data_IF_408565607725
#
_entry.id   IF_408565607725
#
_cell.length_a   1.000
_cell.length_b   1.000
_cell.length_c   1.000
_cell.angle_alpha   90.00
_cell.angle_beta   90.00
_cell.angle_gamma   90.00
#
_symmetry.space_group_name_H-M   'P 1'
#
loop_
_entity.id
_entity.type
_entity.pdbx_description
1 polymer ?
#
# COMPACT_ATOMS: atom_id res chain seq x y z
N UNK A 1 16.26 -12.04 17.16
CA UNK A 1 14.69 -12.31 17.06
C UNK A 1 14.68 -13.27 15.66
N UNK A 2 13.39 -14.13 16.21
CA UNK A 2 13.23 -15.18 15.63
C UNK A 2 13.25 -14.91 13.85
N UNK A 3 13.48 -15.33 13.07
CA UNK A 3 13.45 -14.79 11.88
C UNK A 3 11.98 -15.21 11.19
N UNK A 4 11.69 -14.67 10.18
CA UNK A 4 10.23 -15.42 9.87
C UNK A 4 10.65 -15.74 8.30
N UNK A 5 9.89 -16.95 8.28
CA UNK A 5 10.12 -18.10 6.97
C UNK A 5 9.44 -17.39 5.86
N UNK A 6 9.68 -17.91 4.62
CA UNK A 6 8.83 -16.97 3.58
C UNK A 6 6.59 -17.24 3.65
N UNK A 7 6.39 -18.35 3.94
CA UNK A 7 5.40 -18.44 4.39
C UNK A 7 4.61 -17.59 5.08
N UNK A 8 5.03 -17.09 6.22
CA UNK A 8 4.71 -16.00 7.19
C UNK A 8 4.70 -14.99 6.57
N UNK A 9 5.79 -14.33 6.00
CA UNK A 9 5.91 -13.40 4.84
C UNK A 9 4.84 -12.87 3.74
N UNK A 10 4.58 -14.61 3.25
CA UNK A 10 3.39 -14.50 1.96
C UNK A 10 1.65 -14.15 2.80
N UNK A 11 1.92 -14.52 4.13
CA UNK A 11 0.47 -14.74 5.20
C UNK A 11 0.19 -13.10 4.82
N UNK A 12 0.96 -12.35 5.57
CA UNK A 12 1.36 -10.68 5.96
C UNK A 12 0.66 -10.21 4.79
N UNK A 13 1.35 -10.18 3.40
CA UNK A 13 0.85 -9.68 2.57
C UNK A 13 -0.35 -9.83 1.48
N UNK A 14 -0.62 -11.66 1.63
CA UNK A 14 -2.38 -11.64 1.95
C UNK A 14 -3.07 -11.27 2.47
N UNK A 15 -2.86 -11.04 3.53
CA UNK A 15 -3.98 -10.36 4.70
C UNK A 15 -3.83 -8.53 4.44
N UNK A 16 -2.85 -7.71 4.01
CA UNK A 16 -3.10 -6.79 3.48
C UNK A 16 -3.76 -6.29 2.04
N UNK A 17 -3.48 -7.55 1.30
CA UNK A 17 -3.88 -7.47 -0.23
C UNK A 17 -5.87 -7.62 -0.26
N UNK A 18 -6.12 -8.61 0.75
CA UNK A 18 -7.81 -9.03 0.99
C UNK A 18 -8.25 -7.46 2.05
N UNK A 19 -8.42 -6.25 1.56
CA UNK A 19 -8.74 -5.06 1.93
C UNK A 19 -10.02 -4.29 1.02
N UNK A 20 -10.70 -3.86 2.25
CA UNK A 20 -11.77 -2.99 1.26
C UNK A 20 -11.32 -1.81 0.52
N UNK A 21 -10.17 -1.31 0.50
CA UNK A 21 -9.68 -0.28 0.10
C UNK A 21 -9.21 -0.84 -1.52
N UNK A 22 -8.77 -1.90 -1.35
CA UNK A 22 -8.44 -2.80 -2.70
C UNK A 22 -9.87 -2.83 -3.68
N UNK A 23 -10.69 -3.28 -3.08
CA UNK A 23 -12.35 -3.66 -3.58
C UNK A 23 -12.55 -2.32 -4.56
N UNK A 24 -12.83 -1.01 -3.06
CA UNK A 24 -13.40 -0.23 -3.85
C UNK A 24 -12.26 0.49 -4.87
N UNK A 25 -11.30 0.88 -4.74
CA UNK A 25 -10.60 1.25 -6.04
C UNK A 25 -10.97 0.53 -7.42
N UNK A 26 -11.17 -1.09 -7.10
CA UNK A 26 -11.25 -1.74 -8.34
C UNK A 26 -12.87 -1.70 -8.58
N UNK A 27 -14.04 -1.08 -8.06
CA UNK A 27 -14.89 -0.41 -8.82
C UNK A 27 -14.52 0.63 -9.72
N UNK A 28 -13.68 1.61 -9.74
CA UNK A 28 -13.42 3.02 -10.47
C UNK A 28 -12.79 2.31 -11.84
N UNK A 29 -12.60 0.89 -12.22
CA UNK A 29 -12.13 0.92 -13.13
C UNK A 29 -13.36 0.17 -14.89
N UNK A 30 -14.52 0.32 -13.84
CA UNK A 30 -16.32 0.35 -14.82
C UNK A 30 -16.08 0.65 -15.70
N UNK A 31 -16.10 1.79 -15.20
CA UNK A 31 -15.75 2.92 -17.33
C UNK A 31 -15.32 2.47 -17.84
N UNK A 32 -13.96 1.56 -17.74
CA UNK A 32 -13.31 1.02 -19.26
C UNK A 32 -14.08 -0.12 -19.87
N UNK A 33 -14.45 -0.84 -19.02
CA UNK A 33 -15.57 -2.25 -19.42
C UNK A 33 -14.45 -2.91 -18.76
N UNK A 34 -15.08 -4.18 -18.77
CA UNK A 34 -14.42 -5.97 -17.78
C UNK A 34 -13.39 -5.99 -18.94
N UNK A 35 -12.79 -6.27 -20.02
CA UNK A 35 -12.05 -6.64 -20.78
C UNK A 35 -10.28 -5.08 -20.60
N UNK A 36 -10.90 -4.06 -21.11
CA UNK A 36 -10.04 -3.09 -20.78
C UNK A 36 -9.18 -2.84 -19.49
N UNK A 37 -10.50 -2.45 -18.39
CA UNK A 37 -10.11 -2.39 -16.78
C UNK A 37 -9.19 -3.66 -16.30
N UNK A 38 -9.45 -4.94 -17.09
CA UNK A 38 -9.04 -6.13 -16.36
C UNK A 38 -7.07 -5.97 -17.03
N UNK A 39 -7.07 -5.63 -18.13
CA UNK A 39 -5.61 -5.40 -18.64
C UNK A 39 -5.13 -3.81 -18.04
N UNK A 40 -5.85 -3.35 -17.39
CA UNK A 40 -4.91 -1.94 -17.04
C UNK A 40 -4.89 -2.53 -15.33
N UNK A 41 -5.84 -3.20 -14.60
CA UNK A 41 -5.70 -4.14 -13.23
C UNK A 41 -4.08 -4.89 -13.51
N UNK A 42 -3.78 -5.17 -14.73
CA UNK A 42 -3.08 -6.68 -14.61
C UNK A 42 -1.44 -5.67 -14.85
N UNK A 43 -1.55 -4.92 -15.82
CA UNK A 43 -0.61 -3.66 -16.36
C UNK A 43 0.01 -3.15 -15.28
N UNK A 44 -0.66 -2.26 -14.33
CA UNK A 44 -0.59 -1.76 -13.23
C UNK A 44 -0.07 -2.69 -12.30
N UNK A 45 -0.35 -3.75 -11.92
CA UNK A 45 -0.12 -4.48 -10.86
C UNK A 45 1.58 -5.24 -11.19
N UNK A 46 1.41 -5.72 -12.44
CA UNK A 46 2.99 -5.76 -12.50
C UNK A 46 4.32 -5.02 -12.58
N UNK A 47 3.89 -3.60 -12.81
CA UNK A 47 4.75 -2.29 -12.77
C UNK A 47 4.67 -2.21 -11.36
N UNK A 48 3.85 -2.20 -10.33
CA UNK A 48 3.84 -1.81 -9.29
C UNK A 48 4.72 -3.29 -8.56
N UNK A 49 4.36 -4.24 -8.38
CA UNK A 49 5.03 -5.21 -7.96
C UNK A 49 6.36 -5.61 -8.27
N UNK A 50 6.70 -5.16 -9.58
CA UNK A 50 8.11 -5.12 -9.85
C UNK A 50 9.12 -4.17 -8.94
N UNK A 51 8.45 -3.23 -8.59
CA UNK A 51 8.94 -2.04 -7.46
C UNK A 51 9.05 -2.42 -6.29
N UNK A 52 7.64 -3.07 -5.66
CA UNK A 52 7.56 -3.78 -4.20
C UNK A 52 8.32 -5.01 -4.17
N UNK A 53 9.45 -5.72 -5.21
CA UNK A 53 10.18 -6.24 -5.01
C UNK A 53 11.58 -6.03 -4.76
N UNK A 54 11.66 -4.89 -5.89
CA UNK A 54 13.12 -4.63 -5.38
C UNK A 54 13.02 -3.78 -4.26
N UNK A 55 12.25 -3.29 -3.99
CA UNK A 55 12.40 -2.13 -2.45
C UNK A 55 12.63 -3.02 -1.41
N UNK A 56 11.80 -4.60 -1.09
CA UNK A 56 11.79 -5.62 -0.34
C UNK A 56 12.78 -6.35 -0.11
N UNK A 57 13.89 -6.47 -1.45
CA UNK A 57 14.79 -7.13 -1.61
C UNK A 57 16.11 -6.57 -0.84
N UNK A 58 15.80 -4.94 -1.03
CA UNK A 58 16.37 -4.31 0.10
C UNK A 58 16.92 -4.27 0.94
N UNK A 59 15.78 -4.33 1.86
CA UNK A 59 15.37 -4.63 3.28
C UNK A 59 16.37 -5.73 3.81
N UNK A 60 15.65 -6.72 2.97
CA UNK A 60 15.50 -8.55 3.20
C UNK A 60 17.19 -8.50 3.27
N UNK A 61 18.21 -8.07 1.91
CA UNK A 61 19.42 -8.24 2.38
C UNK A 61 20.31 -7.27 3.14
N UNK A 62 19.71 -6.07 3.44
CA UNK A 62 20.42 -5.25 4.45
C UNK A 62 20.14 -5.68 6.33
N UNK A 63 19.11 -6.09 6.16
CA UNK A 63 18.68 -6.34 7.83
C UNK A 63 17.62 -4.76 8.09
N UNK A 64 17.99 -3.99 7.42
CA UNK A 64 17.15 -3.04 7.47
C UNK A 64 15.31 -2.47 7.66
N UNK A 65 15.29 -1.48 8.62
CA UNK A 65 13.97 -1.24 7.81
C UNK A 65 13.49 -0.16 6.72
N UNK A 66 12.72 -0.21 6.17
CA UNK A 66 11.94 0.77 5.37
C UNK A 66 13.06 2.37 5.31
N UNK A 67 12.75 2.38 6.53
CA UNK A 67 13.77 4.42 6.97
C UNK A 67 15.26 3.71 6.47
N UNK A 68 15.36 2.27 7.46
CA UNK A 68 16.81 2.23 7.77
C UNK A 68 17.28 2.19 6.05
N UNK A 69 16.57 1.58 4.53
CA UNK A 69 16.85 1.95 3.61
C UNK A 69 17.10 2.84 2.82
N UNK A 70 15.78 4.33 3.39
CA UNK A 70 16.38 5.11 2.93
C UNK A 70 17.54 5.92 3.44
N UNK A 71 18.02 5.74 4.40
CA UNK A 71 19.05 6.18 5.00
C UNK A 71 20.70 5.60 4.33
N UNK A 72 20.41 4.52 3.73
CA UNK A 72 21.40 4.42 2.80
C UNK A 72 21.90 5.20 1.42
N UNK A 73 20.75 5.56 0.63
CA UNK A 73 20.78 6.41 -0.26
C UNK A 73 20.86 7.83 0.04
N UNK A 74 19.99 8.46 1.32
CA UNK A 74 19.92 9.85 1.28
C UNK A 74 20.71 10.13 2.56
N UNK A 75 21.52 9.66 3.74
CA UNK A 75 21.67 10.20 4.59
C UNK A 75 20.50 10.24 5.58
N UNK A 76 21.61 10.30 6.72
CA UNK A 76 20.19 10.51 7.94
C UNK A 76 19.46 11.60 8.02
N UNK A 77 19.54 12.96 7.57
CA UNK A 77 18.33 13.85 7.49
C UNK A 77 17.31 13.48 6.49
N UNK A 78 17.78 12.81 5.22
CA UNK A 78 16.76 12.35 4.33
C UNK A 78 15.76 11.14 4.54
N UNK A 79 16.51 10.34 5.45
CA UNK A 79 15.74 9.33 6.17
C UNK A 79 14.52 10.15 7.56
N UNK A 80 15.15 10.98 7.96
CA UNK A 80 14.31 11.90 8.83
C UNK A 80 12.72 12.25 8.02
N UNK A 81 13.73 13.16 7.09
CA UNK A 81 12.63 13.68 6.11
C UNK A 81 11.37 12.91 5.43
N UNK A 82 12.09 11.40 5.01
CA UNK A 82 11.26 10.30 4.14
C UNK A 82 10.17 9.95 5.69
N UNK A 83 10.84 9.48 6.82
CA UNK A 83 10.43 9.20 7.58
C UNK A 83 9.09 9.86 8.55
N UNK A 84 9.14 10.94 8.38
CA UNK A 84 7.92 12.21 8.87
C UNK A 84 6.93 11.99 7.46
N UNK A 85 7.17 11.97 6.44
CA UNK A 85 6.32 11.59 5.45
C UNK A 85 5.90 10.16 5.40
N UNK A 86 6.28 9.35 5.87
CA UNK A 86 5.91 8.25 5.91
C UNK A 86 4.95 7.96 6.99
N UNK A 87 5.25 8.51 7.81
CA UNK A 87 4.13 8.87 9.22
C UNK A 87 2.91 9.27 8.91
N UNK A 88 3.07 10.29 8.40
CA UNK A 88 1.92 11.26 7.68
C UNK A 88 0.97 10.28 6.94
N UNK A 89 1.57 9.86 5.87
CA UNK A 89 0.69 8.84 5.12
C UNK A 89 -0.06 7.23 5.32
N UNK A 90 0.68 7.00 6.15
CA UNK A 90 -0.04 6.14 7.03
C UNK A 90 -1.05 6.04 8.38
N UNK A 91 -0.88 7.56 8.88
CA UNK A 91 -2.15 7.98 9.14
C UNK A 91 -3.18 8.17 8.44
N UNK A 92 -2.95 9.00 7.00
CA UNK A 92 -3.69 8.89 6.35
C UNK A 92 -4.71 7.32 5.80
N UNK A 93 -3.36 6.76 5.86
CA UNK A 93 -4.32 5.38 5.22
C UNK A 93 -5.14 4.82 6.57
N UNK A 94 -4.37 5.29 7.72
CA UNK A 94 -5.51 4.56 9.06
C UNK A 94 -6.25 4.97 8.78
N UNK A 95 -6.74 6.42 8.57
CA UNK A 95 -8.00 7.53 8.40
C UNK A 95 -8.79 6.53 7.81
N UNK A 96 -8.25 6.89 6.09
CA UNK A 96 -8.98 6.18 4.75
C UNK A 96 -9.98 4.92 5.36
N UNK A 97 -9.10 3.22 6.07
CA UNK A 97 -9.10 1.99 6.02
C UNK A 97 -10.71 2.46 7.35
N UNK A 98 -9.91 3.16 8.75
CA UNK A 98 -11.27 3.00 9.26
C UNK A 98 -12.82 3.77 8.98
N UNK A 99 -12.41 4.53 8.09
CA UNK A 99 -13.58 5.44 7.53
C UNK A 99 -14.29 4.20 6.43
N UNK A 100 -13.68 3.71 5.42
CA UNK A 100 -14.36 2.84 4.58
C UNK A 100 -14.95 1.55 5.22
N UNK A 101 -14.32 0.96 6.57
CA UNK A 101 -14.85 -0.03 7.16
C UNK A 101 -16.03 0.53 7.69
N UNK A 102 -15.88 1.56 8.84
CA UNK A 102 -17.38 2.22 9.29
C UNK A 102 -18.36 2.38 8.56
N UNK A 103 -18.00 2.96 7.15
CA UNK A 103 -19.00 2.99 6.06
C UNK A 103 -19.79 1.95 5.62
N UNK A 104 -19.10 1.41 5.35
CA UNK A 104 -19.63 -0.02 4.96
C UNK A 104 -20.23 -1.35 6.18
N UNK A 105 -19.73 -0.74 7.64
CA UNK A 105 -20.67 -1.71 8.19
C UNK A 105 -21.94 -0.78 8.88
N UNK A 106 -21.71 0.49 8.80
CA UNK A 106 -22.82 1.63 9.16
C UNK A 106 -24.16 1.05 8.21
N UNK A 107 -23.65 1.01 6.65
CA UNK A 107 -24.92 0.54 5.58
C UNK A 107 -25.68 -0.62 5.62
N UNK A 108 -25.01 -1.37 6.60
CA UNK A 108 -25.71 -2.93 7.49
C UNK A 108 -26.33 -2.41 8.97
N UNK A 109 -25.65 -1.74 9.54
CA UNK A 109 -26.24 -1.92 10.89
C UNK A 109 -26.24 -0.31 11.37
N UNK A 110 -27.18 0.63 10.77
CA UNK A 110 -27.31 2.07 10.89
C UNK A 110 -27.62 2.86 12.03
N UNK A 111 -26.26 2.35 13.55
CA UNK A 111 -25.59 2.99 14.77
C UNK A 111 -25.33 4.35 14.29
N UNK A 112 -24.74 4.93 13.07
CA UNK A 112 -23.86 5.99 13.25
C UNK A 112 -22.33 5.40 12.59
N UNK A 113 -22.23 6.15 11.35
CA UNK A 113 -20.67 6.09 11.14
C UNK A 113 -19.45 6.49 11.86
N UNK A 114 -19.30 7.00 13.11
CA UNK A 114 -18.78 7.90 14.08
C UNK A 114 -18.99 6.30 15.05
N UNK A 115 -19.65 5.71 15.59
CA UNK A 115 -19.57 4.86 16.46
C UNK A 115 -19.12 3.73 15.31
N UNK A 116 -18.91 3.48 14.56
CA UNK A 116 -18.41 2.23 13.96
C UNK A 116 -16.56 2.35 13.97
N UNK A 117 -16.54 3.61 13.63
CA UNK A 117 -14.97 4.87 13.77
C UNK A 117 -14.33 4.67 15.11
N UNK A 118 -15.40 4.59 16.05
CA UNK A 118 -14.76 4.23 17.41
C UNK A 118 -14.44 2.93 17.61
N UNK A 119 -15.62 1.98 17.25
CA UNK A 119 -15.23 0.47 17.37
C UNK A 119 -13.84 -0.03 16.55
N UNK A 120 -14.16 0.06 15.50
CA UNK A 120 -12.81 -0.18 14.37
C UNK A 120 -11.76 0.51 14.88
N UNK A 121 -11.52 1.55 15.07
CA UNK A 121 -9.94 2.22 15.68
C UNK A 121 -9.48 1.56 17.40
N UNK A 122 -11.13 1.53 17.83
CA UNK A 122 -10.70 0.46 19.16
C UNK A 122 -10.07 -0.85 19.41
N UNK A 123 -10.72 -1.62 18.01
CA UNK A 123 -10.56 -3.05 17.93
C UNK A 123 -8.71 -2.96 17.35
N UNK A 124 -8.57 -1.86 16.53
CA UNK A 124 -6.91 -1.83 16.25
C UNK A 124 -5.73 -1.27 17.31
N UNK A 125 -6.22 -0.69 17.94
CA UNK A 125 -5.67 -0.10 19.66
C UNK A 125 -5.78 -1.55 20.29
N UNK A 126 -6.51 -2.21 20.30
CA UNK A 126 -6.33 -3.51 20.97
C UNK A 126 -5.30 -4.82 20.94
N UNK A 127 -5.46 -4.75 19.22
CA UNK A 127 -4.52 -5.64 18.13
C UNK A 127 -3.40 -5.13 18.49
N UNK A 128 -2.94 -3.95 18.47
CA UNK A 128 -1.58 -2.78 18.46
C UNK A 128 -1.41 -3.82 19.76
N UNK A 129 -1.95 -3.63 21.01
CA UNK A 129 -1.56 -3.76 22.42
C UNK A 129 -1.59 -5.10 22.85
N UNK A 130 -1.99 -5.83 22.24
CA UNK A 130 -1.89 -7.51 21.95
C UNK A 130 -0.50 -7.58 21.71
N UNK A 131 -0.82 -7.35 20.49
CA UNK A 131 0.80 -7.30 19.83
C UNK A 131 0.87 -8.87 19.02
N UNK A 132 0.92 -8.77 17.28
CA UNK A 132 1.57 -9.70 16.24
C UNK A 132 1.55 -11.19 16.58
N UNK A 133 2.32 -11.18 17.94
CA UNK A 133 3.07 -12.64 18.03
C UNK A 133 1.75 -13.62 19.31
N UNK A 134 1.01 -12.80 20.00
CA UNK A 134 0.06 -13.93 20.50
C UNK A 134 -0.90 -14.12 19.53
N UNK A 135 -1.37 -13.07 18.31
CA UNK A 135 -2.95 -13.26 18.23
C UNK A 135 -2.39 -13.83 16.62
N UNK A 136 -1.99 -14.88 16.69
CA UNK A 136 -1.10 -15.50 15.40
C UNK A 136 -1.89 -16.70 14.87
N UNK A 137 -3.13 -17.14 15.90
CA UNK A 137 -4.12 -18.25 15.28
C UNK A 137 -5.28 -17.21 14.45
N UNK A 138 -5.44 -16.42 15.96
CA UNK A 138 -6.62 -15.54 15.15
C UNK A 138 -6.67 -14.99 13.95
N UNK A 139 -5.01 -14.18 13.69
CA UNK A 139 -4.72 -14.04 12.13
C UNK A 139 -5.06 -15.25 11.05
N UNK A 140 -4.50 -16.38 11.24
CA UNK A 140 -4.48 -17.34 10.49
C UNK A 140 -6.17 -17.68 10.26
N UNK A 141 -7.28 -17.61 11.12
CA UNK A 141 -8.37 -18.11 11.25
C UNK A 141 -8.92 -16.92 10.18
N UNK A 142 -8.86 -15.38 10.32
CA UNK A 142 -9.21 -14.43 10.13
C UNK A 142 -8.86 -14.49 8.12
N UNK A 143 -7.38 -14.65 7.71
CA UNK A 143 -7.38 -15.11 6.46
C UNK A 143 -7.85 -16.11 5.90
N UNK A 144 -8.18 -17.58 6.60
CA UNK A 144 -9.04 -18.21 6.17
C UNK A 144 -10.34 -17.78 5.53
N UNK A 145 -11.13 -16.89 6.62
CA UNK A 145 -12.62 -16.58 6.39
C UNK A 145 -12.31 -15.69 5.55
N UNK A 146 -11.71 -14.53 5.53
CA UNK A 146 -11.64 -13.70 4.28
C UNK A 146 -11.27 -14.37 2.92
N UNK A 147 -10.39 -15.48 2.71
CA UNK A 147 -10.32 -15.99 1.53
C UNK A 147 -11.69 -16.63 1.13
N UNK A 148 -12.31 -17.61 2.12
CA UNK A 148 -13.66 -18.10 1.21
C UNK A 148 -14.85 -17.20 1.53
N UNK A 149 -14.22 -15.78 2.05
CA UNK A 149 -15.54 -14.37 1.64
C UNK A 149 -15.09 -13.78 0.25
N UNK A 150 -14.09 -13.91 -0.24
CA UNK A 150 -13.64 -13.22 -1.55
C UNK A 150 -14.17 -14.25 -2.36
N UNK A 151 -13.98 -15.81 -2.27
CA UNK A 151 -14.55 -16.46 -3.55
C UNK A 151 -16.28 -16.34 -3.24
N UNK A 152 -17.06 -16.21 -2.51
CA UNK A 152 -18.15 -15.97 -2.28
C UNK A 152 -18.46 -14.72 -3.16
N UNK A 153 -17.94 -13.64 -2.61
CA UNK A 153 -18.38 -12.43 -3.51
C UNK A 153 -17.85 -12.29 -4.75
N UNK A 154 -16.81 -13.08 -5.34
CA UNK A 154 -16.39 -13.34 -6.60
C UNK A 154 -18.15 -13.93 -7.60
N UNK A 155 -18.47 -15.44 -7.12
CA UNK A 155 -19.51 -16.15 -7.31
C UNK A 155 -20.64 -14.82 -7.38
N UNK A 156 -20.76 -14.74 -6.48
CA UNK A 156 -22.53 -13.48 -5.99
C UNK A 156 -21.99 -12.51 -7.59
N UNK A 157 -20.80 -11.61 -7.79
CA UNK A 157 -20.52 -10.82 -8.42
C UNK A 157 -20.90 -11.37 -10.00
N UNK A 158 -20.10 -12.23 -10.33
CA UNK A 158 -20.07 -12.95 -11.52
C UNK A 158 -21.32 -13.57 -12.05
N UNK A 159 -22.36 -14.23 -10.78
CA UNK A 159 -23.77 -15.12 -11.24
C UNK A 159 -24.48 -14.35 -12.28
N UNK A 160 -24.29 -13.17 -12.31
CA UNK A 160 -25.29 -12.39 -12.71
C UNK A 160 -25.06 -12.53 -14.59
N UNK A 161 -23.86 -12.63 -14.95
CA UNK A 161 -23.69 -12.71 -16.46
C UNK A 161 -23.61 -11.79 -17.36
N UNK A 162 -24.15 -10.69 -17.37
CA UNK A 162 -24.82 -9.69 -18.32
C UNK A 162 -24.15 -8.16 -17.67
N UNK A 163 -23.40 -7.59 -18.14
CA UNK A 163 -22.69 -5.89 -17.65
C UNK A 163 -24.44 -5.15 -17.56
N UNK A 164 -24.65 -4.79 -16.81
CA UNK A 164 -25.72 -3.42 -16.51
C UNK A 164 -25.32 -2.18 -16.29
N UNK A 165 -23.84 -2.00 -16.07
CA UNK A 165 -23.08 -0.57 -16.62
C UNK A 165 -22.35 -0.61 -17.56
N UNK A 166 -23.02 0.16 -18.19
CA UNK A 166 -21.88 0.45 -19.96
C UNK A 166 -20.96 0.78 -19.85
N UNK A 167 -19.93 1.21 -20.56
CA UNK A 167 -18.28 1.54 -20.67
C UNK A 167 -18.45 3.51 -20.92
N UNK A 168 -17.75 4.04 -20.17
CA UNK A 168 -17.63 5.62 -20.52
C UNK A 168 -16.12 5.88 -20.87
N UNK A 169 -16.18 7.25 -21.01
CA UNK A 169 -14.96 7.85 -21.02
C UNK A 169 -14.41 8.85 -19.55
N UNK A 170 -14.90 8.58 -18.72
CA UNK A 170 -14.64 9.23 -17.50
C UNK A 170 -13.70 8.60 -16.96
N UNK A 171 -12.55 7.25 -17.56
CA UNK A 171 -11.06 7.34 -16.37
C UNK A 171 -10.75 6.66 -18.31
N UNK A 172 -9.38 7.17 -18.22
CA UNK A 172 -8.75 6.41 -19.36
C UNK A 172 -7.87 5.36 -18.77
N UNK A 173 -7.20 4.88 -19.65
CA UNK A 173 -6.34 3.80 -19.56
C UNK A 173 -5.37 3.86 -19.07
N UNK A 174 -4.79 4.96 -19.38
CA UNK A 174 -3.14 5.71 -18.54
C UNK A 174 -3.62 5.89 -17.06
N UNK A 175 -4.85 6.25 -16.64
CA UNK A 175 -4.91 6.36 -15.21
C UNK A 175 -5.13 5.63 -14.20
N UNK A 176 -6.35 4.46 -15.22
CA UNK A 176 -6.42 3.44 -14.53
C UNK A 176 -5.31 2.30 -14.54
N UNK A 177 -4.02 2.49 -15.17
CA UNK A 177 -3.02 1.45 -15.08
C UNK A 177 -2.22 2.27 -13.42
N UNK A 178 -2.25 3.81 -13.67
CA UNK A 178 -1.56 4.45 -12.51
C UNK A 178 -2.34 4.02 -11.11
N UNK A 179 -4.00 3.78 -11.57
CA UNK A 179 -4.63 3.60 -9.89
C UNK A 179 -3.72 2.11 -9.76
N UNK A 180 -3.98 0.78 -10.75
CA UNK A 180 -3.53 -0.45 -10.41
C UNK A 180 -1.91 -0.71 -10.14
N UNK A 181 -1.10 0.77 -10.20
CA UNK A 181 0.16 0.83 -10.18
C UNK A 181 0.45 1.47 -8.54
N UNK A 182 -0.38 2.02 -8.21
CA UNK A 182 -0.42 3.28 -7.19
C UNK A 182 -0.93 2.18 -5.78
N UNK A 183 -1.50 1.20 -5.87
CA UNK A 183 -1.55 0.44 -4.73
C UNK A 183 -0.73 -0.43 -4.37
N UNK A 184 0.37 -1.42 -4.99
CA UNK A 184 1.35 -2.06 -4.50
C UNK A 184 2.45 -0.33 -4.18
N UNK A 185 2.62 0.46 -4.83
CA UNK A 185 3.17 1.66 -4.92
C UNK A 185 3.14 1.94 -3.37
N UNK A 186 2.19 2.08 -2.71
CA UNK A 186 1.81 2.73 -1.38
C UNK A 186 2.72 2.36 -0.42
N UNK A 187 2.35 0.72 -0.34
CA UNK A 187 3.32 -0.22 0.55
C UNK A 187 4.93 -0.29 0.20
N UNK A 188 5.57 0.76 -0.92
CA UNK A 188 7.21 0.46 -1.17
C UNK A 188 7.87 1.27 0.40
N UNK A 189 7.43 1.98 1.01
CA UNK A 189 7.76 2.62 1.92
C UNK A 189 7.84 1.65 3.34
N UNK A 190 7.29 0.36 3.58
CA UNK A 190 6.62 0.03 4.29
C UNK A 190 7.54 -1.96 4.68
N UNK A 191 7.65 -2.18 3.36
CA UNK A 191 7.75 -3.88 2.81
C UNK A 191 8.77 -4.31 3.35
N UNK A 192 10.02 -3.14 3.39
CA UNK A 192 11.06 -3.81 3.81
C UNK A 192 11.44 -4.16 5.77
N UNK A 193 10.07 -3.65 6.62
CA UNK A 193 9.84 -3.54 7.77
C UNK A 193 9.79 -5.06 7.85
N UNK A 194 9.16 -5.30 6.78
CA UNK A 194 8.78 -7.01 6.68
C UNK A 194 9.94 -8.04 6.59
N UNK A 195 10.34 -7.55 5.23
CA UNK A 195 11.56 -8.52 4.66
C UNK A 195 12.65 -8.65 5.33
N UNK A 196 12.58 -7.48 6.34
CA UNK A 196 14.48 -7.54 7.17
C UNK A 196 14.44 -8.23 8.00
N UNK A 197 13.65 -8.91 8.31
CA UNK A 197 13.45 -10.22 9.23
C UNK A 197 13.55 -11.70 8.55
N UNK A 198 13.41 -11.69 7.38
CA UNK A 198 13.33 -12.85 6.52
C UNK A 198 14.26 -13.63 6.80
N UNK A 199 14.07 -14.85 7.04
CA UNK A 199 15.10 -16.43 6.89
C UNK A 199 16.21 -16.50 5.45
N UNK A 200 14.95 -16.20 4.50
CA UNK A 200 15.41 -16.12 2.89
C UNK A 200 14.94 -15.23 2.38
N UNK A 201 16.10 -13.74 2.37
CA UNK A 201 15.42 -12.73 1.72
C UNK A 201 14.44 -12.58 0.52
N UNK A 202 15.37 -13.30 -0.57
CA UNK A 202 14.91 -13.17 -1.58
C UNK A 202 13.63 -14.24 -1.88
N UNK A 203 13.57 -15.09 -1.18
CA UNK A 203 12.08 -16.49 -1.37
C UNK A 203 10.96 -15.61 -0.80
N UNK A 204 11.29 -15.07 0.41
CA UNK A 204 10.39 -14.40 1.32
C UNK A 204 9.73 -13.11 0.61
N UNK A 205 10.61 -12.19 0.05
CA UNK A 205 10.53 -10.86 -1.13
C UNK A 205 9.52 -11.64 -2.05
N UNK A 206 10.09 -12.15 -2.91
CA UNK A 206 9.75 -13.05 -4.09
C UNK A 206 7.96 -13.81 -3.53
N UNK A 207 7.89 -14.63 -2.70
CA UNK A 207 7.04 -14.60 -1.93
C UNK A 207 5.93 -13.77 -1.39
N UNK A 208 6.13 -12.59 -0.92
CA UNK A 208 5.60 -11.35 -0.80
C UNK A 208 5.13 -10.85 -1.81
N UNK A 209 5.94 -10.77 -2.51
CA UNK A 209 5.24 -9.96 -4.28
C UNK A 209 4.42 -10.93 -5.18
N UNK A 210 4.28 -11.95 -5.04
CA UNK A 210 3.48 -12.79 -6.01
C UNK A 210 2.12 -12.82 -5.08
N UNK A 211 2.43 -12.77 -3.77
CA UNK A 211 0.91 -13.10 -2.84
C UNK A 211 -0.04 -12.02 -2.93
N UNK A 212 0.73 -10.59 -2.56
CA UNK A 212 0.01 -9.71 -2.84
C UNK A 212 -0.58 -9.28 -4.58
N UNK A 213 0.93 -9.37 -4.98
CA UNK A 213 0.20 -9.13 -6.66
C UNK A 213 -1.19 -9.48 -7.21
N UNK A 214 -1.19 -11.08 -7.17
CA UNK A 214 -2.22 -11.77 -7.42
C UNK A 214 -4.04 -11.76 -6.66
N UNK A 215 -3.55 -11.51 -5.16
CA UNK A 215 -4.65 -11.29 -4.00
C UNK A 215 -5.52 -9.84 -4.76
N UNK A 216 -4.33 -8.89 -4.69
CA UNK A 216 -4.75 -7.73 -4.96
C UNK A 216 -5.55 -7.39 -6.20
N UNK A 217 -4.40 -7.83 -7.42
CA UNK A 217 -5.66 -8.13 -8.85
C UNK A 217 -7.09 -8.83 -8.64
N UNK A 218 -6.96 -10.10 -7.70
CA UNK A 218 -8.75 -10.73 -7.79
C UNK A 218 -9.45 -9.27 -6.64
N UNK A 219 -9.08 -8.51 -5.54
CA UNK A 219 -9.78 -7.70 -4.93
C UNK A 219 -10.49 -6.52 -6.57
N UNK A 220 -9.30 -6.08 -7.02
CA UNK A 220 -9.88 -5.36 -8.28
C UNK A 220 -10.98 -5.56 -8.82
N UNK A 221 -10.42 -7.05 -9.31
CA UNK A 221 -11.49 -7.62 -10.67
C UNK A 221 -12.71 -8.28 -9.69
N UNK A 222 -13.11 -8.30 -8.28
CA UNK A 222 -14.08 -8.16 -7.46
C UNK A 222 -14.86 -6.82 -7.96
N UNK A 223 -14.32 -5.67 -7.38
CA UNK A 223 -14.62 -4.45 -7.42
C UNK A 223 -15.17 -4.47 -9.26
N UNK A 224 -14.55 -4.16 -9.88
CA UNK A 224 -14.65 -3.64 -11.05
C UNK A 224 -16.08 -4.87 -11.53
N UNK A 225 -16.12 -6.10 -11.26
CA UNK A 225 -17.19 -6.54 -11.44
C UNK A 225 -18.49 -6.40 -10.80
N UNK A 226 -18.37 -5.93 -9.39
CA UNK A 226 -19.49 -5.77 -8.86
C UNK A 226 -20.00 -3.78 -9.10
N UNK A 227 -19.11 -3.04 -9.57
CA UNK A 227 -20.07 -1.69 -10.12
C UNK A 227 -20.19 -2.36 -11.39
N UNK A 228 -19.67 -3.48 -12.55
CA UNK A 228 -19.63 -3.62 -14.24
C UNK A 228 -21.37 -5.07 -14.00
N UNK A 229 -21.36 -5.70 -12.70
CA UNK A 229 -22.30 -6.54 -13.29
C UNK A 229 -23.38 -6.55 -12.36
N UNK A 230 -23.54 -5.88 -10.88
CA UNK A 230 -24.23 -5.23 -10.13
C UNK A 230 -25.03 -3.98 -10.21
N UNK A 231 -24.22 -2.83 -10.81
CA UNK A 231 -24.35 -1.50 -10.58
C UNK A 231 -24.18 -1.00 -8.85
N UNK A 232 -23.53 -1.93 -8.51
CA UNK A 232 -23.04 -1.20 -7.25
C UNK A 232 -21.79 -1.75 -6.96
N UNK A 233 -21.42 -0.29 -5.79
CA UNK A 233 -20.41 0.12 -5.71
C UNK A 233 -19.98 0.13 -4.17
N UNK A 234 -21.29 -0.26 -3.30
CA UNK A 234 -21.00 -0.91 -1.86
C UNK A 234 -20.90 -2.27 -1.83
N UNK A 235 -19.95 -2.72 -1.31
CA UNK A 235 -19.47 -4.41 -1.13
C UNK A 235 -20.44 -4.34 0.24
N UNK A 236 -20.95 -3.78 1.02
CA UNK A 236 -21.64 -4.33 2.06
C UNK A 236 -22.82 -4.46 1.59
N UNK A 237 -23.37 -3.69 0.49
CA UNK A 237 -24.93 -3.77 0.14
C UNK A 237 -24.90 -5.53 -0.38
N UNK A 238 -24.36 -5.62 -1.40
CA UNK A 238 -23.43 -6.68 -1.54
C UNK A 238 -23.60 -7.73 -1.50
N UNK A 239 -22.79 -7.64 -0.53
CA UNK A 239 -23.00 -8.91 0.44
C UNK A 239 -24.55 -9.66 1.56
N UNK A 240 -25.04 -8.16 1.49
CA UNK A 240 -26.34 -7.87 2.21
C UNK A 240 -27.44 -8.67 1.15
N UNK A 241 -27.16 -8.38 -0.08
CA UNK A 241 -28.03 -8.97 -0.99
C UNK A 241 -27.59 -10.23 -1.16
N UNK A 242 -26.44 -10.87 -1.20
CA UNK A 242 -26.51 -12.25 -1.23
C UNK A 242 -26.46 -12.86 0.12
N UNK A 243 -27.48 -12.40 0.77
CA UNK A 243 -27.51 -13.22 2.15
C UNK A 243 -26.41 -13.78 3.05
N UNK A 244 -25.35 -12.55 3.02
CA UNK A 244 -24.55 -13.12 3.95
C UNK A 244 -24.22 -12.23 5.31
N UNK A 245 -25.01 -11.79 5.28
CA UNK A 245 -25.68 -10.74 6.51
C UNK A 245 -25.05 -10.32 7.59
N UNK A 246 -24.46 -10.32 8.52
CA UNK A 246 -23.78 -9.72 9.72
C UNK A 246 -22.63 -10.62 9.43
N UNK A 247 -22.68 -11.72 9.70
CA UNK A 247 -21.08 -12.75 9.20
C UNK A 247 -20.10 -12.09 8.06
N UNK A 248 -20.35 -11.35 7.32
CA UNK A 248 -19.96 -11.18 6.10
C UNK A 248 -19.66 -9.74 6.73
N UNK A 249 -19.91 -8.71 7.31
CA UNK A 249 -19.75 -7.59 8.05
C UNK A 249 -18.39 -7.96 9.08
N UNK A 250 -18.47 -8.60 10.21
CA UNK A 250 -17.92 -8.92 10.68
C UNK A 250 -16.33 -9.59 10.27
N UNK A 251 -16.72 -10.35 9.16
CA UNK A 251 -15.20 -10.40 8.77
C UNK A 251 -14.42 -9.30 7.88
N UNK A 252 -15.34 -8.61 7.29
CA UNK A 252 -14.88 -6.93 6.65
C UNK A 252 -14.27 -6.33 7.65
N UNK A 253 -14.88 -6.27 9.35
CA UNK A 253 -14.53 -5.26 10.04
C UNK A 253 -13.31 -6.09 10.82
N UNK A 254 -12.58 -7.33 10.88
CA UNK A 254 -11.65 -8.07 11.88
C UNK A 254 -10.61 -8.03 9.89
N UNK A 255 -11.16 -7.95 8.62
CA UNK A 255 -10.00 -7.95 7.86
C UNK A 255 -9.73 -6.07 7.74
N UNK A 256 -10.55 -5.07 7.74
CA UNK A 256 -10.19 -3.82 8.03
C UNK A 256 -9.15 -3.68 9.51
N UNK A 257 -9.56 -3.75 10.53
CA UNK A 257 -8.64 -4.43 11.88
C UNK A 257 -7.27 -5.01 11.29
N UNK A 258 -6.78 -5.57 10.47
CA UNK A 258 -5.68 -6.27 10.48
C UNK A 258 -5.07 -6.01 9.61
N UNK A 259 -5.38 -5.42 8.34
CA UNK A 259 -4.78 -4.52 7.45
C UNK A 259 -4.22 -3.20 7.71
N UNK A 260 -5.42 -2.53 8.84
CA UNK A 260 -4.68 -1.33 9.17
C UNK A 260 -3.56 -1.09 10.36
N UNK A 261 -3.75 -2.52 11.01
CA UNK A 261 -2.68 -2.55 11.70
C UNK A 261 -1.22 -2.58 11.49
N UNK A 262 -0.96 -2.89 10.34
CA UNK A 262 0.23 -3.06 9.56
C UNK A 262 0.35 -1.54 9.33
N UNK A 263 -0.11 -0.19 8.89
CA UNK A 263 0.02 0.53 8.51
C UNK A 263 0.24 1.12 9.82
N UNK A 264 -0.45 0.86 10.78
CA UNK A 264 0.18 1.41 12.20
C UNK A 264 1.03 0.98 12.60
N UNK A 265 1.84 -0.50 12.60
CA UNK A 265 2.75 -1.02 12.83
C UNK A 265 3.99 -0.11 12.31
N UNK A 266 3.87 -0.33 10.63
CA UNK A 266 4.77 0.71 10.19
C UNK A 266 4.81 2.06 10.37
N UNK A 267 3.97 3.06 10.63
CA UNK A 267 4.35 3.80 11.38
C UNK A 267 4.83 4.29 12.73
N UNK A 268 4.28 2.99 13.32
CA UNK A 268 5.51 3.28 14.66
C UNK A 268 6.83 2.91 14.20
N UNK A 269 7.41 1.94 13.75
CA UNK A 269 8.79 1.71 13.05
C UNK A 269 9.30 2.89 12.26
N UNK A 270 8.71 3.66 11.35
CA UNK A 270 9.18 4.83 10.91
C UNK A 270 9.01 5.94 11.68
N UNK A 271 8.24 6.46 12.75
CA UNK A 271 8.64 7.20 14.19
C UNK A 271 9.82 6.64 14.91
N UNK A 272 10.07 5.54 15.06
CA UNK A 272 11.61 4.97 16.01
C UNK A 272 12.77 5.39 15.13
N UNK A 273 12.24 5.84 13.70
CA UNK A 273 13.63 6.03 12.94
C UNK A 273 13.67 7.70 13.28
N UNK A 274 12.58 8.70 13.46
CA UNK A 274 12.81 10.00 13.75
C UNK A 274 13.52 10.17 14.77
N UNK A 275 13.58 9.40 15.71
CA UNK A 275 14.10 9.77 17.36
C UNK A 275 14.40 8.58 17.98
N UNK A 276 15.63 7.89 18.38
CA UNK A 276 15.95 7.11 19.21
C UNK A 276 14.71 7.05 20.92
N UNK A 277 14.48 8.19 21.02
CA UNK A 277 13.29 8.27 22.05
C UNK A 277 12.08 7.68 21.86
N UNK A 278 11.71 7.49 20.63
CA UNK A 278 10.19 7.27 20.06
C UNK A 278 10.38 5.66 20.45
N UNK A 279 8.88 5.37 21.46
CA UNK A 279 8.70 3.86 21.05
C UNK A 279 7.97 3.97 20.48
N UNK A 280 7.90 2.49 19.30
CA UNK A 280 7.21 2.52 18.10
C UNK A 280 5.70 1.62 18.31
N UNK A 281 5.67 0.82 19.20
CA UNK A 281 4.47 0.69 20.13
C UNK A 281 3.29 2.14 19.89
N UNK A 282 4.19 2.66 20.71
CA UNK A 282 3.49 4.09 21.82
C UNK A 282 2.96 4.79 20.25
N UNK A 283 4.30 5.27 19.44
CA UNK A 283 3.58 5.79 18.32
C UNK A 283 2.85 4.90 17.58
N UNK A 284 2.44 4.09 17.00
CA UNK A 284 1.17 3.48 16.43
C UNK A 284 -0.14 3.17 16.98
N UNK A 285 0.11 3.37 18.42
CA UNK A 285 -1.28 3.31 18.91
C UNK A 285 -1.68 5.24 18.74
N UNK A 286 -1.14 6.16 18.86
CA UNK A 286 -1.21 7.05 18.48
C UNK A 286 -1.51 7.57 17.23
N UNK A 287 -1.33 7.20 16.16
CA UNK A 287 -1.34 7.12 14.95
C UNK A 287 -2.37 6.60 14.74
N UNK A 288 -3.41 5.38 15.49
CA UNK A 288 -4.52 5.08 15.17
C UNK A 288 -5.74 5.59 16.12
N UNK A 289 -4.93 6.29 17.09
CA UNK A 289 -5.88 7.48 17.53
C UNK A 289 -5.83 8.86 16.80
N UNK A 290 -4.97 9.37 16.29
CA UNK A 290 -4.96 10.34 15.44
C UNK A 290 -6.33 10.11 14.39
N UNK A 291 -5.37 8.85 13.46
CA UNK A 291 -6.47 8.39 12.41
C UNK A 291 -8.13 8.05 12.22
N UNK A 292 -8.64 7.48 14.31
CA UNK A 292 -9.48 7.33 14.23
C UNK A 292 -10.49 8.81 14.26
N UNK A 293 -9.81 9.62 14.93
CA UNK A 293 -10.42 11.37 14.60
C UNK A 293 -10.74 11.77 13.48
N UNK A 294 -9.58 11.39 12.93
CA UNK A 294 -9.75 12.38 11.75
C UNK A 294 -10.92 10.97 10.59
N UNK A 295 -11.35 10.18 10.68
CA UNK A 295 -12.16 9.10 10.31
C UNK A 295 -13.63 9.57 10.38
N UNK A 296 -13.59 10.18 11.99
CA UNK A 296 -14.92 10.77 12.67
C UNK A 296 -14.59 12.10 11.99
N UNK A 297 -14.02 12.92 11.64
CA UNK A 297 -14.04 14.27 11.59
C UNK A 297 -14.48 14.85 10.26
N UNK A 298 -13.43 13.84 9.84
CA UNK A 298 -13.63 14.60 7.79
C UNK A 298 -13.78 13.42 6.70
N UNK A 299 -14.34 13.72 5.28
CA UNK A 299 -14.49 12.89 4.83
C UNK A 299 -13.12 11.94 3.93
N UNK A 300 -13.26 10.81 4.08
CA UNK A 300 -12.34 9.98 3.20
C UNK A 300 -11.99 9.19 2.31
N UNK A 301 -13.13 10.06 0.87
CA UNK A 301 -13.43 9.23 0.16
C UNK A 301 -12.33 10.05 -1.22
N UNK A 302 -11.32 10.57 -1.03
CA UNK A 302 -10.62 10.70 -2.22
C UNK A 302 -9.59 10.33 -2.05
N UNK A 303 -9.78 8.79 -1.89
CA UNK A 303 -7.96 7.94 -1.79
C UNK A 303 -7.36 8.03 -3.61
N UNK A 304 -8.41 8.61 -4.70
CA UNK A 304 -7.13 9.22 -5.99
C UNK A 304 -5.96 9.94 -6.03
N UNK A 305 -6.66 10.86 -5.05
CA UNK A 305 -5.80 12.39 -5.18
C UNK A 305 -4.60 11.94 -3.97
N UNK A 306 -5.16 10.84 -2.61
CA UNK A 306 -3.87 10.62 -1.97
C UNK A 306 -3.01 9.69 -2.55
N UNK A 307 -3.45 8.87 -3.59
CA UNK A 307 -2.55 7.43 -4.33
C UNK A 307 -1.84 8.41 -5.05
N UNK A 308 -2.15 9.65 -5.52
CA UNK A 308 -1.19 10.55 -6.49
C UNK A 308 0.09 10.97 -5.87
N UNK A 309 -0.46 11.82 -4.61
CA UNK A 309 0.12 11.99 -3.62
C UNK A 309 1.41 10.83 -3.18
N UNK A 310 0.89 10.16 -3.10
CA UNK A 310 1.91 9.12 -2.21
C UNK A 310 2.69 9.04 -3.43
N UNK A 311 2.47 9.06 -4.87
CA UNK A 311 2.92 8.36 -5.87
C UNK A 311 4.53 9.18 -6.36
N UNK A 312 4.08 10.45 -6.09
CA UNK A 312 4.91 11.78 -6.36
C UNK A 312 6.14 11.87 -5.32
N UNK A 313 5.51 11.18 -3.99
CA UNK A 313 6.74 11.22 -3.18
C UNK A 313 7.67 9.99 -3.68
N UNK A 314 7.29 9.20 -2.88
CA UNK A 314 7.99 7.79 -3.09
C UNK A 314 8.54 6.95 -3.97
N UNK A 315 7.65 7.15 -5.37
CA UNK A 315 8.22 6.31 -6.64
C UNK A 315 9.67 7.27 -6.91
N UNK A 316 10.17 8.52 -6.76
CA UNK A 316 11.01 8.57 -6.97
C UNK A 316 12.33 8.33 -5.87
N UNK A 317 11.89 8.52 -5.10
CA UNK A 317 12.57 7.52 -3.57
C UNK A 317 13.22 6.25 -3.65
N UNK A 318 12.06 5.54 -4.07
CA UNK A 318 12.47 3.98 -4.41
C UNK A 318 13.37 3.66 -5.75
N UNK A 319 12.81 4.68 -6.64
CA UNK A 319 13.63 4.86 -7.87
C UNK A 319 15.11 4.77 -8.02
N UNK A 320 15.81 5.97 -6.78
CA UNK A 320 17.12 6.24 -6.65
C UNK A 320 17.58 5.02 -5.00
N UNK A 321 16.99 4.43 -4.57
CA UNK A 321 17.45 3.48 -3.62
C UNK A 321 17.63 1.97 -4.46
N UNK A 322 16.70 1.79 -5.67
CA UNK A 322 16.93 0.93 -6.68
C UNK A 322 18.50 1.49 -7.44
N UNK A 323 18.09 2.40 -7.88
CA UNK A 323 19.37 2.65 -8.70
C UNK A 323 20.83 2.50 -7.80
N UNK A 324 20.98 2.98 -6.70
CA UNK A 324 21.62 3.19 -6.01
C UNK A 324 22.76 1.89 -4.81
N UNK A 325 21.41 0.42 -4.88
CA UNK A 325 21.81 -0.31 -4.31
C UNK A 325 22.52 -1.72 -5.33
N UNK A 326 21.41 -1.68 -6.46
CA UNK A 326 21.36 -2.87 -7.68
C UNK A 326 22.46 -2.22 -8.86
N UNK A 327 22.24 -1.01 -9.34
CA UNK A 327 22.67 -0.11 -10.10
C UNK A 327 24.17 0.23 -9.89
N UNK A 328 24.56 1.33 -9.31
CA UNK A 328 25.80 2.03 -8.83
C UNK A 328 26.44 0.80 -7.55
N UNK A 329 25.87 0.18 -6.95
CA UNK A 329 26.14 -0.21 -5.74
C UNK A 329 26.86 0.07 -4.48
N UNK A 330 26.47 1.27 -4.43
CA UNK A 330 26.91 2.23 -3.42
C UNK A 330 26.62 1.53 -1.88
N UNK A 331 28.16 1.96 -1.02
CA UNK A 331 27.63 1.10 0.51
C UNK A 331 26.87 2.19 1.09
N UNK A 332 26.51 3.44 0.95
CA UNK A 332 26.31 4.02 1.99
C UNK A 332 26.03 5.57 1.28
N UNK A 333 25.31 6.41 1.90
CA UNK A 333 25.18 8.03 1.63
C UNK A 333 26.96 8.67 1.69
N UNK A 334 26.70 9.68 0.93
CA UNK A 334 28.28 10.46 1.26
C UNK A 334 28.36 11.20 2.66
N UNK A 335 27.43 11.53 3.45
CA UNK A 335 27.39 12.38 4.39
C UNK A 335 26.06 12.17 5.58
N UNK A 336 25.84 13.26 5.77
CA UNK A 336 24.80 13.55 6.97
C UNK A 336 23.22 13.73 5.81
N UNK A 337 23.29 14.11 4.59
CA UNK A 337 22.13 14.20 3.60
C UNK A 337 23.23 14.07 2.24
N UNK A 338 22.66 12.91 1.61
CA UNK A 338 23.23 13.09 0.29
C UNK A 338 22.82 14.39 -0.29
N UNK A 339 23.31 15.33 -0.91
CA UNK A 339 22.87 16.35 -1.79
C UNK A 339 21.91 15.81 -3.16
N UNK A 340 23.19 15.00 -3.72
CA UNK A 340 23.06 14.50 -5.21
C UNK A 340 21.43 13.91 -5.02
N UNK A 341 21.39 12.86 -4.35
CA UNK A 341 20.50 12.11 -4.33
C UNK A 341 18.80 12.76 -3.99
N UNK A 342 19.32 14.04 -2.76
CA UNK A 342 18.06 14.66 -2.64
C UNK A 342 17.67 15.50 -3.78
N UNK A 343 18.77 16.26 -4.36
CA UNK A 343 18.42 17.21 -5.87
C UNK A 343 17.84 16.18 -6.87
N UNK A 344 18.26 15.16 -7.16
CA UNK A 344 17.44 14.05 -7.64
C UNK A 344 16.40 13.52 -7.59
N UNK A 345 15.41 13.54 -6.25
CA UNK A 345 14.59 13.32 -5.37
C UNK A 345 13.34 14.50 -6.26
N UNK A 346 14.00 15.81 -6.07
CA UNK A 346 13.22 16.89 -6.21
C UNK A 346 13.05 17.34 -7.80
N UNK A 347 13.58 16.69 -8.71
CA UNK A 347 14.11 16.51 -10.18
C UNK A 347 12.58 15.32 -10.50
N UNK A 348 13.29 14.25 -9.77
CA UNK A 348 11.90 12.96 -9.98
C UNK A 348 10.22 13.59 -9.09
N UNK A 349 10.38 14.26 -8.31
CA UNK A 349 8.86 14.55 -7.58
C UNK A 349 8.30 15.86 -8.93
N UNK A 350 9.07 16.74 -9.25
CA UNK A 350 8.50 17.27 -10.38
C UNK A 350 7.80 17.17 -11.33
N UNK A 351 8.98 16.00 -12.15
CA UNK A 351 8.48 14.93 -13.05
C UNK A 351 7.63 14.47 -12.97
N UNK A 352 7.28 13.30 -11.91
CA UNK A 352 6.01 12.59 -11.79
C UNK A 352 4.73 13.86 -11.81
N UNK A 353 4.83 15.42 -11.24
CA UNK A 353 3.70 16.22 -11.04
C UNK A 353 3.54 17.13 -12.43
N UNK A 354 4.27 16.55 -13.05
CA UNK A 354 4.73 17.22 -14.68
C UNK A 354 3.34 16.20 -15.61
N UNK A 355 4.06 14.54 -15.29
CA UNK A 355 3.89 13.46 -16.18
C UNK A 355 2.23 13.62 -16.25
N UNK A 356 1.63 13.74 -14.60
CA UNK A 356 0.32 13.57 -14.28
C UNK A 356 -0.65 14.77 -15.39
N UNK A 357 -0.21 15.14 -16.07
CA UNK A 357 -1.25 15.92 -16.88
C UNK A 357 -1.12 15.95 -18.09
N UNK A 358 -0.47 14.65 -18.32
CA UNK A 358 -0.27 13.89 -20.15
C UNK A 358 -1.08 12.50 -19.56
N UNK A 359 -1.75 12.44 -20.12
CA UNK A 359 -2.36 10.80 -20.61
C UNK A 359 -1.24 9.54 -21.02
N UNK A 360 -0.93 8.53 -20.48
CA UNK A 360 0.12 8.03 -20.55
C UNK A 360 -0.41 6.58 -20.34
N UNK A 361 -0.21 5.40 -21.57
CA UNK A 361 -1.11 4.30 -21.23
C UNK A 361 -0.19 3.71 -20.41
N UNK A 362 1.10 3.73 -20.02
CA UNK A 362 1.96 3.05 -18.70
C UNK A 362 1.69 3.66 -17.58
N UNK A 363 0.88 4.78 -17.34
CA UNK A 363 0.76 5.53 -16.32
C UNK A 363 1.69 6.65 -16.07
N UNK A 364 1.79 7.06 -14.76
CA UNK A 364 2.91 7.93 -14.90
C UNK A 364 4.22 7.30 -13.80
N UNK A 365 3.53 6.58 -13.10
CA UNK A 365 4.90 6.10 -12.15
C UNK A 365 5.99 5.18 -12.95
N UNK A 366 5.46 5.05 -13.81
CA UNK A 366 6.59 4.13 -14.65
C UNK A 366 7.99 5.10 -14.96
N UNK A 367 7.31 6.11 -15.99
CA UNK A 367 8.21 6.98 -16.85
C UNK A 367 8.86 7.79 -15.68
N UNK A 368 8.09 8.05 -14.78
CA UNK A 368 8.86 8.73 -13.54
C UNK A 368 10.19 7.56 -13.18
N UNK A 369 9.74 6.65 -12.58
CA UNK A 369 11.30 5.88 -12.47
C UNK A 369 12.02 5.96 -12.81
N UNK A 370 11.76 5.55 -14.39
CA UNK A 370 12.37 5.75 -15.63
C UNK A 370 13.91 6.85 -15.50
N UNK A 371 12.93 7.63 -15.33
CA UNK A 371 13.63 9.09 -15.60
C UNK A 371 14.77 9.56 -14.58
N UNK A 372 13.75 9.36 -13.26
CA UNK A 372 14.74 9.34 -12.17
C UNK A 372 15.68 8.12 -11.56
N UNK A 373 15.48 7.21 -12.25
CA UNK A 373 16.75 6.02 -12.19
C UNK A 373 17.72 6.80 -12.93
N UNK A 374 17.50 7.28 -14.41
CA UNK A 374 18.60 8.29 -15.84
C UNK A 374 19.10 9.11 -14.93
N UNK A 375 18.12 9.88 -14.55
CA UNK A 375 18.66 11.33 -13.95
C UNK A 375 19.79 10.97 -12.47
N UNK A 376 19.60 9.82 -11.64
CA UNK A 376 20.31 9.34 -10.83
C UNK A 376 22.03 8.91 -11.07
N UNK A 377 21.35 8.04 -12.60
CA UNK A 377 22.79 7.57 -12.93
C UNK A 377 23.94 8.64 -13.59
N UNK A 378 23.00 9.42 -14.54
CA UNK A 378 23.82 10.73 -14.97
C UNK A 378 24.32 11.28 -13.79
N UNK A 379 23.89 11.79 -12.89
CA UNK A 379 24.25 12.84 -11.55
C UNK A 379 25.52 12.23 -10.60
N UNK A 380 25.60 10.89 -10.78
CA UNK A 380 26.80 10.26 -10.43
C UNK A 380 27.75 10.28 -11.28
N UNK A 381 27.61 9.93 -12.24
CA UNK A 381 28.78 10.23 -13.56
C UNK A 381 29.41 11.66 -13.35
N UNK A 382 28.73 12.44 -13.08
CA UNK A 382 29.11 13.84 -12.72
C UNK A 382 30.36 14.68 -11.71
N UNK A 383 29.33 14.15 -10.45
CA UNK A 383 29.39 14.41 -9.17
C UNK A 383 30.38 13.10 -8.73
N UNK A 384 31.75 13.19 -9.04
CA UNK A 384 32.54 11.86 -8.59
C UNK A 384 32.29 11.79 -6.61
N UNK A 385 31.47 9.93 -6.39
CA UNK A 385 31.32 9.89 -5.22
C UNK A 385 32.91 10.24 -4.31
N UNK A 386 33.35 10.84 -3.49
CA UNK A 386 34.22 10.69 -2.02
C UNK A 386 34.59 9.42 -1.41
N UNK A 387 33.37 8.27 -1.43
CA UNK A 387 33.29 7.63 -0.63
C UNK A 387 33.90 6.19 -1.95
N UNK A 388 34.00 6.09 -2.85
CA UNK A 388 34.67 5.50 -3.77
C UNK A 388 36.27 5.13 -3.77
N UNK A 389 36.94 6.18 -3.13
CA UNK A 389 38.14 6.47 -3.40
C UNK A 389 39.60 6.28 -2.03
N UNK A 390 38.48 4.85 -1.28
CA UNK A 390 39.37 4.24 -0.24
C UNK A 390 39.04 2.78 -0.01
#
# INVERSE_FOLDING_TARGET
>A
MKKTSSFQNSLIWFGAAVSIAEILTGTYFAPLGFTKGLLAILVGHVIGCAMFFFAGLIGGRTGRSAMGTVELSFGRIGCLFFAALNVLQLVGWTSIMIYDGALATNTVLGIGKWVWCLVIGGLIVVWIAVGIKNLGWINKIAMAALFILSIVLCVVVFRGGTPVTAPDDSLSFGAAVELAVAMPLSWLPLISDYTREAEKPFAATLSSTLTYGVVSCWMYVIGMGAAIFTGEGDIALIMVKAGLGVAALLILILSTVTTTFLDAYSAGISAESLSKKINGKYAALIVTVIGTVCAICFPMDDITNFLYLIGSVFAPMIAIQITDFFLLRRGGASGKLDVCNAVVWVLGFVLYRVLMTVDIPVGNTLPDMAGTMLLCLIAHKIVPDKTRAS
#
